data_IF_855983962819
#
_entry.id   IF_855983962819
#
_cell.length_a   1.000
_cell.length_b   1.000
_cell.length_c   1.000
_cell.angle_alpha   90.00
_cell.angle_beta   90.00
_cell.angle_gamma   90.00
#
_symmetry.space_group_name_H-M   'P 1'
#
loop_
_entity.id
_entity.type
_entity.pdbx_description
1 polymer ?
#
# COMPACT_ATOMS: atom_id res chain seq x y z
N UNK A 1 0.50 -11.66 3.16
CA UNK A 1 1.00 -11.94 4.36
C UNK A 1 2.58 -13.02 4.32
N UNK A 2 3.50 -12.68 4.80
CA UNK A 2 4.70 -13.41 4.75
C UNK A 2 5.41 -13.73 5.85
N UNK A 3 5.74 -14.71 6.25
CA UNK A 3 6.12 -15.04 7.16
C UNK A 3 7.59 -15.57 7.11
N UNK A 4 8.78 -14.93 8.34
CA UNK A 4 10.27 -15.12 8.16
C UNK A 4 10.49 -16.17 9.39
N UNK A 5 10.37 -17.17 8.82
CA UNK A 5 10.38 -18.32 9.90
C UNK A 5 12.13 -19.49 10.14
N UNK A 6 12.96 -18.67 9.83
CA UNK A 6 14.39 -18.80 9.70
C UNK A 6 14.80 -17.61 10.14
N UNK A 7 16.38 -18.30 10.34
CA UNK A 7 17.51 -17.41 10.48
C UNK A 7 17.70 -16.85 8.98
N UNK A 8 18.20 -14.96 9.72
CA UNK A 8 18.87 -14.59 8.84
C UNK A 8 20.42 -14.37 8.84
N UNK A 9 21.28 -15.10 8.18
CA UNK A 9 22.94 -14.93 8.36
C UNK A 9 23.29 -14.29 7.29
N UNK A 10 24.15 -13.15 7.79
CA UNK A 10 24.75 -12.18 7.26
C UNK A 10 26.44 -12.38 6.72
N UNK A 11 27.28 -12.90 6.48
CA UNK A 11 28.73 -12.73 6.36
C UNK A 11 29.12 -11.34 5.43
N UNK A 12 29.13 -10.33 6.11
CA UNK A 12 29.10 -8.24 5.27
C UNK A 12 31.15 -8.35 5.53
N UNK A 13 31.48 -8.50 4.40
CA UNK A 13 32.94 -8.11 4.06
C UNK A 13 33.41 -6.48 5.12
N UNK A 14 34.70 -6.57 5.30
CA UNK A 14 34.98 -5.59 6.27
C UNK A 14 34.55 -4.66 5.58
N UNK A 15 34.12 -3.57 6.18
CA UNK A 15 33.62 -1.87 5.30
C UNK A 15 32.63 -1.59 4.97
N UNK A 16 31.66 -2.96 4.44
CA UNK A 16 30.53 -3.03 3.83
C UNK A 16 29.22 -2.99 4.14
N UNK A 17 28.23 -2.48 4.00
CA UNK A 17 26.91 -2.78 4.60
C UNK A 17 26.30 -3.28 3.78
N UNK A 18 25.05 -4.27 4.74
CA UNK A 18 24.00 -5.15 4.29
C UNK A 18 22.55 -4.29 4.48
N UNK A 19 22.03 -4.07 3.13
CA UNK A 19 20.62 -3.67 2.85
C UNK A 19 19.80 -4.54 2.57
N UNK A 20 18.90 -4.93 3.34
CA UNK A 20 17.93 -6.33 3.45
C UNK A 20 16.33 -5.98 2.78
N UNK A 21 16.21 -5.93 1.79
CA UNK A 21 14.89 -5.09 1.47
C UNK A 21 13.74 -7.02 1.86
N UNK A 22 12.71 -6.67 2.44
CA UNK A 22 11.71 -7.52 2.76
C UNK A 22 10.28 -6.87 2.51
N UNK A 23 10.26 -8.34 1.54
CA UNK A 23 8.31 -8.07 1.10
C UNK A 23 7.55 -8.83 1.61
N UNK A 24 6.51 -9.04 1.98
CA UNK A 24 5.78 -9.48 3.04
C UNK A 24 3.82 -9.36 2.28
N UNK A 25 3.84 -8.63 1.98
CA UNK A 25 2.21 -7.90 1.77
C UNK A 25 2.12 -7.35 3.03
N UNK A 26 0.84 -6.94 3.63
CA UNK A 26 0.15 -5.98 4.41
C UNK A 26 1.15 -6.23 5.92
N UNK A 27 0.99 -7.76 6.26
CA UNK A 27 1.05 -8.33 7.29
C UNK A 27 2.78 -9.13 7.43
N UNK A 28 3.59 -8.77 8.06
CA UNK A 28 4.68 -9.90 8.55
C UNK A 28 5.10 -10.08 9.46
N UNK A 29 4.94 -11.87 9.55
CA UNK A 29 5.33 -12.89 10.76
C UNK A 29 6.62 -13.01 10.83
N UNK A 30 7.16 -12.50 12.06
CA UNK A 30 8.39 -13.28 12.18
C UNK A 30 8.43 -14.22 13.50
N UNK A 31 9.19 -14.86 12.98
CA UNK A 31 8.48 -16.90 13.47
C UNK A 31 9.56 -17.38 13.74
N UNK A 32 10.99 -17.02 13.99
CA UNK A 32 11.84 -16.91 14.07
C UNK A 32 13.11 -16.18 15.03
N UNK A 33 13.58 -16.49 16.22
CA UNK A 33 14.12 -15.66 17.03
C UNK A 33 14.98 -15.26 17.26
N UNK A 34 16.41 -15.18 16.04
CA UNK A 34 17.56 -14.57 15.94
C UNK A 34 17.63 -14.34 14.14
N UNK A 35 17.90 -12.84 14.11
CA UNK A 35 18.49 -12.02 12.78
C UNK A 35 19.92 -11.48 13.15
N UNK A 36 20.60 -12.03 11.79
CA UNK A 36 21.89 -11.36 11.70
C UNK A 36 22.72 -11.79 13.10
N UNK A 37 24.04 -10.96 13.70
CA UNK A 37 25.07 -11.26 14.73
C UNK A 37 25.58 -10.03 15.42
N UNK A 38 25.90 -9.98 16.34
CA UNK A 38 26.45 -8.73 17.26
C UNK A 38 27.70 -8.17 16.24
N UNK A 39 28.49 -9.15 15.36
CA UNK A 39 29.71 -8.33 14.56
C UNK A 39 29.66 -7.56 13.86
N UNK A 40 27.75 -7.51 13.10
CA UNK A 40 27.61 -6.75 11.73
C UNK A 40 26.17 -5.79 12.29
N UNK A 41 25.86 -5.78 13.70
CA UNK A 41 24.41 -4.74 13.71
C UNK A 41 25.01 -3.59 13.02
N UNK A 42 25.65 -2.66 13.44
CA UNK A 42 25.79 -1.58 12.60
C UNK A 42 26.13 -1.24 11.46
N UNK A 43 26.68 -2.32 10.70
CA UNK A 43 26.28 -2.35 9.19
C UNK A 43 25.22 -2.40 8.90
N UNK A 44 24.22 -3.46 9.28
CA UNK A 44 22.36 -4.05 8.42
C UNK A 44 21.82 -3.13 8.93
N UNK A 45 20.62 -3.00 7.89
CA UNK A 45 19.83 -2.63 7.81
C UNK A 45 18.73 -3.04 7.00
N UNK A 46 17.81 -3.59 7.68
CA UNK A 46 16.29 -4.47 7.49
C UNK A 46 15.45 -3.73 6.81
N UNK A 47 14.72 -3.30 5.82
CA UNK A 47 13.81 -2.69 5.33
C UNK A 47 12.59 -3.18 4.86
N UNK A 48 11.27 -3.05 5.41
CA UNK A 48 10.18 -3.67 5.44
C UNK A 48 9.43 -2.79 4.26
N UNK A 49 9.52 -3.19 2.98
CA UNK A 49 8.90 -2.07 2.15
C UNK A 49 7.22 -1.91 2.03
N UNK A 50 6.44 -3.01 2.18
CA UNK A 50 5.51 -3.63 1.80
C UNK A 50 4.26 -3.37 3.23
N UNK A 51 4.83 -3.97 4.31
CA UNK A 51 4.27 -4.17 5.69
C UNK A 51 4.11 -3.20 6.41
N UNK A 52 2.18 -3.40 6.27
CA UNK A 52 2.18 -2.23 7.47
C UNK A 52 1.82 -2.80 9.08
N UNK A 53 1.94 -4.25 9.24
CA UNK A 53 1.90 -4.94 10.20
C UNK A 53 3.41 -5.56 10.40
N UNK A 54 3.99 -5.63 11.44
CA UNK A 54 4.82 -6.53 11.30
C UNK A 54 5.06 -6.90 13.13
N UNK A 55 4.61 -8.47 12.65
CA UNK A 55 3.82 -9.15 14.16
C UNK A 55 5.67 -10.07 14.75
N UNK A 56 5.81 -9.75 15.91
CA UNK A 56 6.78 -10.53 16.16
C UNK A 56 6.24 -11.77 17.18
N UNK A 57 5.88 -12.93 16.75
CA UNK A 57 5.00 -13.65 17.12
C UNK A 57 6.02 -14.85 18.34
N UNK A 58 7.25 -14.72 17.98
CA UNK A 58 8.40 -15.62 19.06
C UNK A 58 9.24 -14.32 19.82
N UNK A 59 9.62 -14.51 20.90
CA UNK A 59 10.40 -13.25 20.99
C UNK A 59 12.04 -13.40 20.22
N UNK A 60 12.51 -12.32 19.54
CA UNK A 60 13.33 -12.36 18.63
C UNK A 60 14.62 -11.36 18.74
N UNK A 61 15.85 -11.63 18.74
CA UNK A 61 16.78 -10.90 19.06
C UNK A 61 17.59 -10.34 17.45
N UNK A 62 17.18 -8.94 16.67
CA UNK A 62 16.68 -8.52 15.28
C UNK A 62 18.66 -7.86 15.81
N UNK A 63 19.40 -8.33 15.55
CA UNK A 63 21.05 -7.56 15.13
C UNK A 63 20.78 -6.69 14.08
N UNK A 64 20.95 -5.47 13.81
CA UNK A 64 20.85 -4.52 12.84
C UNK A 64 19.55 -4.00 13.50
N UNK A 65 19.54 -2.64 12.08
CA UNK A 65 18.60 -1.81 12.22
C UNK A 65 17.65 -1.78 11.69
N UNK A 66 16.19 -2.06 12.08
CA UNK A 66 14.78 -1.62 11.69
C UNK A 66 14.38 -0.29 10.33
N UNK A 67 13.93 -0.58 9.27
CA UNK A 67 13.50 0.74 8.73
C UNK A 67 12.25 0.12 8.20
N UNK A 68 11.08 0.43 8.64
CA UNK A 68 9.60 0.22 8.46
C UNK A 68 8.78 1.52 8.49
N UNK A 69 8.49 3.12 8.48
CA UNK A 69 7.83 4.12 8.77
C UNK A 69 6.45 3.62 8.76
N UNK A 70 6.21 3.13 7.35
CA UNK A 70 4.58 2.67 7.28
C UNK A 70 3.95 1.85 8.60
N UNK A 71 4.74 0.86 9.47
CA UNK A 71 4.41 -0.37 9.82
C UNK A 71 4.19 0.03 11.23
N UNK A 72 2.99 -0.63 11.78
CA UNK A 72 2.85 -0.96 13.34
C UNK A 72 3.66 -2.27 13.65
N UNK A 73 4.84 -2.11 14.44
CA UNK A 73 5.79 -3.21 15.31
C UNK A 73 4.45 -3.59 16.51
N UNK A 74 4.79 -4.83 16.62
CA UNK A 74 3.80 -5.20 17.35
C UNK A 74 4.82 -6.50 18.10
N UNK A 75 5.47 -6.03 19.41
CA UNK A 75 6.35 -6.51 19.76
C UNK A 75 6.10 -8.17 20.72
N UNK A 76 6.87 -8.86 20.98
CA UNK A 76 6.26 -10.02 21.45
C UNK A 76 5.83 -9.97 22.95
N UNK A 77 5.14 -10.92 23.56
CA UNK A 77 4.61 -10.29 24.71
C UNK A 77 5.45 -10.37 25.95
N UNK A 78 6.67 -11.57 25.67
CA UNK A 78 7.75 -12.16 26.89
C UNK A 78 8.84 -11.46 26.36
N UNK A 79 9.32 -10.63 25.54
CA UNK A 79 10.72 -10.27 25.53
C UNK A 79 10.63 -10.03 24.13
N UNK A 80 12.08 -10.02 23.39
CA UNK A 80 12.71 -9.56 22.36
C UNK A 80 13.31 -8.60 22.35
N UNK A 81 14.02 -8.08 21.37
CA UNK A 81 15.31 -6.52 21.22
C UNK A 81 15.68 -6.44 20.23
N UNK A 82 15.74 -5.25 19.28
CA UNK A 82 16.69 -4.50 18.36
C UNK A 82 18.11 -3.95 18.83
N UNK A 83 19.17 -4.41 18.13
CA UNK A 83 20.49 -3.97 18.50
C UNK A 83 20.64 -3.49 17.42
N UNK A 84 19.82 -1.86 17.00
CA UNK A 84 20.04 -1.38 16.49
C UNK A 84 19.16 0.14 16.22
N UNK A 85 19.46 1.12 15.49
CA UNK A 85 18.25 2.18 14.81
C UNK A 85 16.74 1.39 14.62
N UNK A 86 15.55 1.82 15.20
CA UNK A 86 14.33 1.49 14.77
C UNK A 86 13.18 2.62 13.97
N UNK A 87 12.81 2.73 13.30
CA UNK A 87 11.72 3.50 12.68
C UNK A 87 10.45 2.80 11.82
N UNK A 88 9.42 3.28 13.23
CA UNK A 88 8.39 2.63 12.71
C UNK A 88 7.00 3.42 13.06
N UNK A 89 6.36 3.40 12.39
CA UNK A 89 5.02 4.45 12.42
C UNK A 89 4.72 4.26 13.80
N UNK A 90 4.07 3.17 14.30
CA UNK A 90 3.89 3.31 15.57
C UNK A 90 4.22 1.97 16.16
N UNK A 91 4.68 1.68 17.43
CA UNK A 91 5.44 0.45 18.24
C UNK A 91 4.40 -0.04 19.59
N UNK A 92 3.70 -1.21 19.35
CA UNK A 92 2.97 -1.61 20.68
C UNK A 92 3.55 -2.82 21.19
N UNK A 93 4.10 -2.54 22.55
CA UNK A 93 4.74 -3.37 23.51
C UNK A 93 3.95 -3.75 24.53
N UNK A 94 3.95 -4.82 25.04
CA UNK A 94 3.29 -5.35 26.12
C UNK A 94 3.91 -4.69 27.37
N UNK A 95 3.10 -4.07 28.63
CA UNK A 95 3.72 -3.80 29.91
C UNK A 95 4.79 -5.11 30.51
N UNK A 96 4.69 -6.30 30.34
CA UNK A 96 5.21 -7.27 30.79
C UNK A 96 6.44 -7.92 30.19
N UNK A 97 6.85 -7.49 28.91
CA UNK A 97 7.57 -7.85 27.68
C UNK A 97 8.58 -8.41 28.11
N UNK A 98 9.29 -6.91 28.97
CA UNK A 98 10.80 -6.63 28.83
C UNK A 98 11.23 -6.65 27.37
N UNK A 99 10.62 -5.94 26.34
CA UNK A 99 11.46 -5.91 25.15
C UNK A 99 12.25 -4.59 24.80
N UNK A 100 13.33 -4.79 24.56
CA UNK A 100 14.23 -4.07 24.45
C UNK A 100 14.96 -2.91 23.18
N UNK A 101 15.57 -2.05 23.69
CA UNK A 101 16.56 -1.62 22.24
C UNK A 101 17.54 -1.42 22.79
N UNK A 102 18.88 -1.95 21.67
CA UNK A 102 20.25 -1.55 22.34
C UNK A 102 20.79 -0.55 21.10
N UNK A 103 22.01 -0.15 21.90
CA UNK A 103 22.15 0.85 21.31
C UNK A 103 23.40 0.68 20.09
N UNK A 104 23.09 0.31 18.85
CA UNK A 104 24.18 -0.25 17.60
C UNK A 104 23.65 0.40 16.83
N UNK A 105 23.70 1.72 16.15
CA UNK A 105 23.36 2.69 15.51
C UNK A 105 23.72 2.19 14.04
N UNK A 106 23.08 2.59 13.12
CA UNK A 106 23.21 2.01 11.52
C UNK A 106 24.30 3.01 10.72
N UNK A 107 25.96 2.02 10.41
CA UNK A 107 26.78 2.83 10.14
C UNK A 107 26.47 4.09 8.92
N UNK A 108 25.54 3.35 7.74
CA UNK A 108 25.42 3.71 6.67
C UNK A 108 24.85 4.88 6.02
N UNK A 109 24.09 5.47 7.24
CA UNK A 109 23.31 6.85 7.59
C UNK A 109 21.83 6.55 6.53
N UNK A 110 21.25 7.70 6.84
CA UNK A 110 19.91 7.30 5.74
C UNK A 110 20.40 9.00 5.59
N UNK A 111 20.92 8.90 4.23
CA UNK A 111 20.58 10.31 3.74
C UNK A 111 18.84 10.75 2.71
N UNK A 112 18.00 11.79 3.30
CA UNK A 112 17.15 12.09 3.34
C UNK A 112 17.22 12.77 2.06
N UNK A 113 17.70 12.86 1.17
CA UNK A 113 17.74 13.80 -0.34
C UNK A 113 16.53 14.41 -0.28
N UNK A 114 16.26 15.88 -0.01
CA UNK A 114 15.12 16.47 -0.12
C UNK A 114 14.25 16.56 -1.42
N UNK A 115 13.06 15.50 -0.72
CA UNK A 115 11.96 15.02 -1.75
C UNK A 115 11.00 16.22 -2.17
N UNK A 116 11.72 16.15 -3.88
CA UNK A 116 11.52 17.82 -4.56
C UNK A 116 9.87 17.18 -4.59
N UNK A 117 9.10 18.67 -4.24
CA UNK A 117 8.29 18.68 -4.04
C UNK A 117 7.55 17.88 -5.31
N UNK A 118 6.49 17.10 -4.95
CA UNK A 118 5.48 16.54 -5.64
C UNK A 118 4.92 17.98 -7.15
N UNK A 119 5.05 17.45 -8.15
CA UNK A 119 4.65 18.12 -9.24
C UNK A 119 3.62 18.77 -9.07
N UNK A 120 3.05 20.14 -9.20
CA UNK A 120 1.55 20.71 -9.28
C UNK A 120 0.61 20.01 -10.16
N UNK A 121 -0.31 19.72 -9.53
CA UNK A 121 -1.75 18.88 -10.34
C UNK A 121 -1.98 19.74 -11.99
N UNK A 122 -2.15 19.05 -12.78
CA UNK A 122 -2.83 19.58 -13.97
C UNK A 122 -3.57 20.17 -14.27
N UNK A 123 -3.87 21.08 -14.77
CA UNK A 123 -5.18 22.13 -15.27
C UNK A 123 -6.28 21.16 -15.27
N UNK A 124 -7.57 21.44 -14.68
CA UNK A 124 -8.76 20.84 -15.09
C UNK A 124 -9.00 21.04 -16.46
N UNK A 125 -9.64 20.32 -17.14
CA UNK A 125 -10.27 21.07 -18.88
C UNK A 125 -11.18 21.66 -18.50
N UNK A 126 -11.56 22.77 -19.39
CA UNK A 126 -12.61 23.66 -18.94
C UNK A 126 -13.92 23.02 -19.50
N UNK A 127 -15.24 22.88 -19.46
CA UNK A 127 -16.21 22.33 -19.67
C UNK A 127 -16.85 22.95 -21.43
N UNK A 128 -16.71 22.27 -22.03
CA UNK A 128 -17.38 22.74 -23.37
C UNK A 128 -18.45 23.16 -23.13
N UNK A 129 -19.34 23.95 -23.85
CA UNK A 129 -20.44 24.52 -23.77
C UNK A 129 -21.95 23.79 -24.87
N UNK A 130 -22.59 23.99 -24.20
CA UNK A 130 -23.39 22.22 -24.78
C UNK A 130 -24.26 23.03 -26.08
N UNK A 131 -24.12 21.65 -27.21
CA UNK A 131 -24.72 22.43 -28.47
C UNK A 131 -26.32 23.54 -28.17
N UNK A 132 -26.23 24.02 -29.04
CA UNK A 132 -28.02 25.02 -28.90
C UNK A 132 -28.77 24.11 -29.55
N UNK A 133 -30.25 24.17 -29.24
CA UNK A 133 -30.94 22.78 -29.57
C UNK A 133 -31.87 23.52 -30.91
N UNK A 134 -31.99 22.55 -31.93
CA UNK A 134 -32.21 22.32 -32.71
C UNK A 134 -33.80 22.80 -33.00
N UNK A 135 -34.44 23.85 -33.91
CA UNK A 135 -35.79 23.98 -34.02
C UNK A 135 -36.49 23.30 -34.54
N UNK A 136 -37.82 22.78 -33.85
CA UNK A 136 -38.80 21.63 -34.04
C UNK A 136 -39.25 22.31 -36.03
N UNK A 137 -39.28 21.16 -36.26
CA UNK A 137 -40.45 21.55 -37.88
C UNK A 137 -41.90 21.21 -37.29
N UNK A 138 -42.64 22.30 -38.70
CA UNK A 138 -43.79 23.04 -38.45
C UNK A 138 -44.92 21.15 -39.03
N UNK A 139 -45.82 20.62 -38.61
CA UNK A 139 -46.73 19.99 -38.84
C UNK A 139 -47.52 19.99 -39.98
N UNK A 140 -47.07 19.02 -41.06
CA UNK A 140 -47.95 18.65 -42.37
C UNK A 140 -49.77 19.34 -42.20
N UNK A 141 -50.25 19.92 -43.45
CA UNK A 141 -51.52 19.87 -42.97
C UNK A 141 -52.97 18.20 -43.66
N UNK A 142 -53.59 18.50 -43.08
CA UNK A 142 -54.31 17.11 -42.79
C UNK A 142 -55.12 17.20 -44.02
N UNK A 143 -54.58 15.92 -44.39
CA UNK A 143 -56.00 15.52 -45.97
C UNK A 143 -57.19 15.73 -46.29
N UNK A 144 -57.78 15.61 -47.14
CA UNK A 144 -59.48 15.50 -46.89
C UNK A 144 -60.04 14.76 -46.75
N UNK A 145 -61.19 14.18 -46.37
CA UNK A 145 -62.15 13.08 -46.36
C UNK A 145 -62.55 12.37 -47.51
N UNK A 146 -62.36 11.15 -47.26
CA UNK A 146 -63.03 10.22 -48.53
C UNK A 146 -64.27 10.26 -49.15
N UNK A 147 -65.14 10.41 -50.65
CA UNK A 147 -66.23 10.23 -50.22
C UNK A 147 -66.41 8.35 -49.84
N UNK A 148 -68.13 8.52 -49.64
CA UNK A 148 -68.82 7.22 -49.06
C UNK A 148 -69.19 6.58 -49.98
N UNK A 149 -68.82 5.16 -49.73
CA UNK A 149 -69.30 3.50 -50.46
C UNK A 149 -70.51 3.69 -51.04
N UNK A 150 -70.74 3.41 -52.32
CA UNK A 150 -72.21 3.12 -53.19
C UNK A 150 -72.95 2.16 -52.00
N UNK A 151 -74.17 1.75 -52.60
CA UNK A 151 -74.86 0.45 -51.87
C UNK A 151 -74.54 -0.80 -52.51
N UNK A 152 -74.87 -1.87 -51.57
CA UNK A 152 -74.27 -2.93 -52.00
C UNK A 152 -75.68 -3.72 -52.67
N UNK A 153 -75.76 -3.94 -53.86
CA UNK A 153 -77.48 -4.92 -54.27
C UNK A 153 -77.40 -5.68 -53.60
N UNK A 154 -79.00 -6.17 -53.68
CA UNK A 154 -79.59 -7.24 -52.22
C UNK A 154 -79.56 -8.50 -52.76
N UNK A 155 -79.66 -9.53 -52.22
CA UNK A 155 -79.33 -11.11 -53.00
C UNK A 155 -80.73 -11.65 -53.73
N UNK A 156 -80.35 -12.17 -54.47
CA UNK A 156 -81.56 -12.53 -55.23
C UNK A 156 -82.11 -14.30 -54.71
N UNK A 157 -83.21 -14.72 -54.84
CA UNK A 157 -84.15 -15.21 -53.94
C UNK A 157 -83.27 -17.14 -54.00
#
# INVERSE_FOLDING_TARGET
>A
NGALNKEIKLEIPAGSLAIVKIRTGDNAHIQYGLWGDAGHANNTLYVFEDATNIFMEVPAAIWGSVLAPQAIFHAHQTGGDINGNAAFRSFTVNARSGFEFHWYPFAGGVVCQGMAPAPAPAPVPVPVPAPRPTPTPIPAPTPAPAPAPAPTPAPAP
#
